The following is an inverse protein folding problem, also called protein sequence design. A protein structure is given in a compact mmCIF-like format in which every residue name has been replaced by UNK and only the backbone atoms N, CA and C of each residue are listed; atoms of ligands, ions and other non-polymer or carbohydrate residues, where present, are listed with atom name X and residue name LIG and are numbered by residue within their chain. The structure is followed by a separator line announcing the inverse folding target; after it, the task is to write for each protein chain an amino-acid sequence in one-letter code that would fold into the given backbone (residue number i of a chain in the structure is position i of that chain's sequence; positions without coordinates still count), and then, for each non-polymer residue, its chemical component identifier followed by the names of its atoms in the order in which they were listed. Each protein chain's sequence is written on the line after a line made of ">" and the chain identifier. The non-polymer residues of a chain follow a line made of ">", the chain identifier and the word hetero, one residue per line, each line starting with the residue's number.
data_IF_383261184641
#
_entry.id   IF_383261184641
#
_cell.length_a   1.000
_cell.length_b   1.000
_cell.length_c   1.000
_cell.angle_alpha   90.00
_cell.angle_beta   90.00
_cell.angle_gamma   90.00
#
_symmetry.space_group_name_H-M   'P 1'
#
loop_
_entity.id
_entity.type
_entity.pdbx_description
1 polymer ?
#
# COMPACT_ATOMS: atom_id res chain seq x y z
N UNK A 1 -1.14 -13.37 -6.86
CA UNK A 1 -1.52 -12.95 -8.34
C UNK A 1 -0.34 -11.27 -9.03
N UNK A 2 0.58 -11.45 -8.23
CA UNK A 2 2.13 -10.94 -8.72
C UNK A 2 3.13 -11.33 -7.93
N UNK A 3 4.27 -10.91 -8.51
CA UNK A 3 5.57 -10.75 -8.69
C UNK A 3 6.02 -9.56 -8.15
N UNK A 4 7.20 -9.29 -6.46
CA UNK A 4 7.48 -8.30 -6.59
C UNK A 4 8.88 -8.67 -6.47
N UNK A 5 9.93 -8.04 -7.06
CA UNK A 5 11.44 -8.18 -7.18
C UNK A 5 12.31 -7.15 -7.00
N UNK A 6 13.41 -6.98 -6.56
CA UNK A 6 14.25 -5.87 -6.21
C UNK A 6 15.02 -5.57 -7.60
N UNK A 7 14.95 -4.49 -8.06
CA UNK A 7 15.55 -3.94 -8.89
C UNK A 7 16.28 -2.66 -9.08
N UNK A 8 18.01 -2.58 -9.68
CA UNK A 8 18.81 -1.70 -9.71
C UNK A 8 18.85 -0.84 -10.73
N UNK A 9 18.94 0.20 -10.96
CA UNK A 9 19.38 1.31 -11.83
C UNK A 9 20.51 2.26 -11.19
N UNK A 10 21.07 2.41 -11.66
CA UNK A 10 22.17 3.65 -11.43
C UNK A 10 22.53 3.65 -10.00
N UNK A 11 22.77 2.73 -9.34
CA UNK A 11 23.07 2.37 -8.38
C UNK A 11 21.54 3.03 -6.95
N UNK A 12 20.49 2.78 -7.38
CA UNK A 12 19.53 3.15 -7.06
C UNK A 12 18.39 1.85 -7.10
N UNK A 13 17.87 1.71 -5.53
CA UNK A 13 17.07 0.42 -5.47
C UNK A 13 15.83 0.63 -5.73
N UNK A 14 14.97 -0.29 -6.49
CA UNK A 14 13.63 -0.16 -6.71
C UNK A 14 12.82 -1.68 -6.60
N UNK A 15 11.60 -1.75 -5.99
CA UNK A 15 10.86 -2.69 -6.27
C UNK A 15 9.83 -2.48 -7.38
N UNK A 16 9.87 -3.43 -8.13
CA UNK A 16 9.20 -4.26 -9.35
C UNK A 16 8.03 -4.90 -9.32
N UNK A 17 6.69 -4.72 -9.36
CA UNK A 17 5.88 -5.92 -9.29
C UNK A 17 5.59 -5.60 -10.45
N UNK A 18 5.49 -7.11 -11.17
CA UNK A 18 4.55 -8.09 -12.39
C UNK A 18 3.35 -8.98 -11.65
N UNK A 19 2.75 -8.44 -12.71
CA UNK A 19 1.18 -9.70 -12.68
C UNK A 19 1.54 -10.94 -13.45
N UNK A 20 1.37 -12.07 -12.69
CA UNK A 20 1.50 -13.30 -13.26
C UNK A 20 -0.47 -13.85 -13.51
N UNK A 21 -1.29 -13.46 -13.20
CA UNK A 21 -2.83 -13.15 -13.09
C UNK A 21 -3.12 -12.55 -14.10
N UNK A 22 -4.52 -12.80 -14.66
CA UNK A 22 -5.04 -11.26 -15.56
C UNK A 22 -6.21 -11.26 -14.58
N UNK A 23 -6.29 -10.29 -13.78
CA UNK A 23 -7.32 -9.34 -12.63
C UNK A 23 -8.51 -9.41 -13.41
N UNK A 24 -9.46 -8.95 -13.72
CA UNK A 24 -10.02 -7.92 -14.52
C UNK A 24 -10.15 -6.69 -13.53
N UNK A 25 -10.31 -5.32 -14.49
CA UNK A 25 -9.87 -3.82 -13.66
C UNK A 25 -8.73 -3.65 -12.86
N UNK A 26 -7.75 -4.90 -12.55
CA UNK A 26 -6.52 -5.04 -11.66
C UNK A 26 -5.58 -3.50 -12.28
N UNK A 27 -5.20 -3.15 -13.65
CA UNK A 27 -4.68 -2.45 -14.07
C UNK A 27 -4.93 -1.56 -14.35
N UNK A 28 -6.34 -1.28 -14.61
CA UNK A 28 -6.88 0.46 -14.73
C UNK A 28 -6.84 1.33 -13.25
N UNK A 29 -7.37 0.09 -11.86
CA UNK A 29 -7.44 0.51 -10.79
C UNK A 29 -5.86 0.86 -10.53
N UNK A 30 -4.82 0.11 -10.98
CA UNK A 30 -3.80 0.52 -10.36
C UNK A 30 -2.93 1.81 -10.55
N UNK A 31 -3.28 2.27 -12.26
CA UNK A 31 -3.12 3.13 -13.01
C UNK A 31 -3.55 4.51 -12.47
N UNK A 32 -4.75 4.67 -11.91
CA UNK A 32 -5.46 5.35 -10.99
C UNK A 32 -5.44 5.47 -9.51
N UNK A 33 -5.08 4.49 -9.33
CA UNK A 33 -4.16 4.89 -7.62
C UNK A 33 -2.49 5.48 -7.72
N UNK A 34 -1.85 5.14 -8.84
CA UNK A 34 -0.43 5.73 -8.98
C UNK A 34 -0.54 7.08 -9.60
N UNK A 35 -1.74 7.29 -10.02
CA UNK A 35 -2.18 8.74 -10.39
C UNK A 35 -2.54 10.13 -9.49
N UNK A 36 -2.85 9.15 -8.42
CA UNK A 36 -3.90 9.44 -7.54
C UNK A 36 -2.70 9.73 -6.21
N UNK A 37 -2.08 9.32 -5.78
CA UNK A 37 -0.84 9.07 -4.74
C UNK A 37 0.29 9.90 -5.47
N UNK A 38 0.43 10.36 -6.59
CA UNK A 38 1.32 11.25 -7.27
C UNK A 38 0.59 12.71 -6.82
N UNK A 39 -0.78 13.04 -6.96
CA UNK A 39 -1.35 14.32 -6.91
C UNK A 39 -1.23 14.45 -4.98
N UNK A 40 -1.79 13.32 -4.34
CA UNK A 40 -1.45 13.10 -2.82
C UNK A 40 -0.39 13.81 -1.90
N UNK A 41 0.85 13.32 -2.25
CA UNK A 41 2.32 13.49 -2.10
C UNK A 41 2.61 13.54 -0.81
N UNK A 42 1.69 12.36 0.09
CA UNK A 42 1.76 11.99 1.64
C UNK A 42 3.00 11.39 1.64
N UNK A 43 3.66 11.54 3.10
CA UNK A 43 4.52 11.19 3.71
C UNK A 43 4.55 9.49 3.86
N UNK A 44 3.52 9.14 3.51
CA UNK A 44 3.80 7.49 4.17
C UNK A 44 3.37 6.75 2.90
N UNK A 45 3.52 7.25 1.89
CA UNK A 45 3.43 6.57 0.38
C UNK A 45 4.67 6.20 -0.16
N UNK A 46 5.09 4.99 -0.92
CA UNK A 46 6.34 4.91 -1.85
C UNK A 46 6.03 5.57 -3.17
N UNK A 47 7.07 6.20 -3.80
CA UNK A 47 7.16 6.57 -5.21
C UNK A 47 6.10 5.24 -5.45
N UNK A 48 5.20 4.95 -6.57
CA UNK A 48 3.99 3.82 -7.25
C UNK A 48 4.01 4.43 -8.28
N UNK A 49 4.74 3.57 -9.66
CA UNK A 49 4.66 4.62 -10.82
C UNK A 49 4.25 3.27 -11.72
N UNK A 50 2.93 3.17 -12.32
CA UNK A 50 2.71 2.49 -12.95
C UNK A 50 3.59 2.56 -14.51
N UNK A 51 3.63 1.97 -15.49
CA UNK A 51 4.54 1.54 -16.17
C UNK A 51 3.92 0.53 -17.33
N UNK A 52 3.01 1.35 -18.63
CA UNK A 52 2.47 0.72 -19.21
C UNK A 52 3.17 -0.28 -20.33
N UNK A 53 3.95 -0.01 -20.81
CA UNK A 53 5.03 -0.26 -21.34
C UNK A 53 6.21 -0.95 -20.28
N UNK A 54 6.17 -2.13 -19.88
CA UNK A 54 6.94 -2.22 -18.23
C UNK A 54 8.42 -2.71 -18.87
N UNK A 55 7.59 -4.39 -19.04
CA UNK A 55 8.67 -5.76 -19.58
C UNK A 55 8.25 -6.40 -20.83
N UNK A 56 9.26 -6.75 -21.56
CA UNK A 56 9.39 -7.54 -22.34
C UNK A 56 8.96 -9.09 -22.33
N UNK A 57 7.69 -9.82 -22.20
CA UNK A 57 7.46 -11.24 -22.35
C UNK A 57 7.62 -12.03 -23.38
N UNK A 58 7.37 -13.58 -23.23
CA UNK A 58 6.89 -14.32 -24.73
C UNK A 58 5.52 -13.83 -25.05
N UNK A 59 4.91 -13.04 -24.34
CA UNK A 59 3.59 -12.86 -24.23
C UNK A 59 3.31 -11.54 -24.84
N UNK A 60 4.29 -10.83 -25.46
CA UNK A 60 4.33 -9.55 -25.41
C UNK A 60 4.86 -8.29 -23.98
N UNK A 61 4.98 -7.13 -24.57
CA UNK A 61 4.99 -6.27 -23.47
C UNK A 61 3.90 -6.22 -22.57
N UNK A 62 4.18 -6.15 -21.15
CA UNK A 62 3.39 -5.83 -19.93
C UNK A 62 3.63 -5.22 -19.44
N UNK A 63 2.32 -4.63 -18.68
CA UNK A 63 2.79 -3.08 -17.56
C UNK A 63 3.77 -3.65 -16.31
N UNK A 64 3.98 -2.83 -15.79
CA UNK A 64 4.76 -3.11 -14.18
C UNK A 64 4.58 -1.93 -13.25
N UNK A 65 4.58 -2.30 -12.28
CA UNK A 65 4.23 -0.92 -10.95
C UNK A 65 5.73 -1.26 -10.67
N UNK A 66 6.84 0.57 -10.74
CA UNK A 66 7.95 0.27 -10.18
C UNK A 66 7.29 1.36 -8.95
N UNK A 67 7.92 0.65 -7.63
CA UNK A 67 8.15 1.29 -6.17
C UNK A 67 9.19 1.93 -6.43
N UNK A 68 9.66 3.03 -5.00
CA UNK A 68 10.71 3.06 -4.56
C UNK A 68 11.18 2.32 -3.17
N UNK A 69 11.98 1.81 -3.29
CA UNK A 69 12.71 0.91 -2.67
C UNK A 69 12.78 1.50 -1.15
N UNK A 70 12.16 1.13 0.22
CA UNK A 70 11.93 1.57 1.38
C UNK A 70 12.97 0.59 2.60
N UNK A 71 14.06 1.34 2.91
CA UNK A 71 15.13 0.73 3.91
C UNK A 71 14.42 0.98 5.52
N UNK A 72 13.35 -0.26 5.51
CA UNK A 72 12.21 0.13 7.05
C UNK A 72 11.98 -1.80 7.67
N UNK A 73 11.43 -1.50 8.53
CA UNK A 73 11.33 -2.74 9.20
C UNK A 73 9.49 -2.80 9.43
N UNK A 74 9.33 -4.19 8.89
CA UNK A 74 7.48 -4.27 9.10
C UNK A 74 7.21 -4.04 10.59
N UNK A 75 6.42 -3.18 11.03
CA UNK A 75 5.61 -3.03 12.06
C UNK A 75 5.72 -4.22 13.57
N UNK A 76 5.05 -5.63 13.19
CA UNK A 76 5.77 -6.18 14.01
C UNK A 76 7.49 -6.43 14.59
N UNK A 77 8.24 -6.47 13.50
CA UNK A 77 9.74 -6.67 14.10
C UNK A 77 10.29 -5.22 14.56
N UNK A 78 9.66 -4.01 14.65
CA UNK A 78 9.69 -2.96 14.98
C UNK A 78 9.26 -3.07 16.70
N UNK A 79 8.13 -3.45 16.47
CA UNK A 79 7.50 -3.46 18.30
C UNK A 79 8.23 -4.34 18.92
N UNK A 80 8.49 -5.34 17.97
CA UNK A 80 9.36 -6.55 18.90
C UNK A 80 10.95 -6.43 19.56
N UNK A 81 11.20 -5.25 18.74
CA UNK A 81 12.65 -4.86 19.24
C UNK A 81 12.61 -3.76 20.28
N UNK A 82 11.73 -2.87 20.08
CA UNK A 82 11.75 -1.68 20.82
C UNK A 82 10.28 -2.27 22.46
N UNK A 83 9.94 -3.45 22.41
CA UNK A 83 9.11 -3.72 23.03
C UNK A 83 9.53 -2.97 25.12
N UNK A 84 10.73 -2.38 25.57
CA UNK A 84 11.20 -2.22 26.32
C UNK A 84 11.73 -0.75 26.62
N UNK A 85 11.53 0.20 25.52
CA UNK A 85 11.50 1.32 24.94
C UNK A 85 10.20 1.87 24.48
N UNK A 86 10.17 2.64 26.03
CA UNK A 86 8.28 2.82 25.93
C UNK A 86 8.61 4.39 25.14
N UNK A 87 9.43 5.28 25.04
CA UNK A 87 9.50 6.77 24.40
C UNK A 87 9.35 6.30 22.73
N UNK A 88 10.08 5.40 21.92
CA UNK A 88 10.05 4.32 20.91
C UNK A 88 8.43 3.93 20.52
N UNK A 89 7.77 3.68 21.31
CA UNK A 89 6.54 3.22 21.27
C UNK A 89 5.49 3.98 21.22
N UNK A 90 5.34 4.85 22.14
CA UNK A 90 4.83 6.10 21.89
C UNK A 90 5.00 7.07 21.18
N UNK A 91 6.15 6.97 20.32
CA UNK A 91 6.04 8.15 19.46
C UNK A 91 5.61 7.14 17.80
N UNK A 92 5.64 5.95 18.21
CA UNK A 92 4.98 5.11 16.72
C UNK A 92 3.25 5.30 17.12
N UNK A 93 3.04 5.00 18.04
CA UNK A 93 1.69 5.45 18.01
C UNK A 93 1.30 6.78 17.80
N UNK A 94 1.86 7.85 18.21
CA UNK A 94 1.04 9.19 17.34
C UNK A 94 1.57 9.06 15.83
N UNK A 95 2.63 8.59 15.49
CA UNK A 95 2.88 8.71 14.02
C UNK A 95 2.03 7.54 13.43
N UNK A 96 1.53 6.68 14.05
CA UNK A 96 0.00 5.92 13.29
C UNK A 96 -1.23 6.92 13.19
N UNK A 97 -1.46 7.43 14.69
CA UNK A 97 -2.46 8.56 14.53
C UNK A 97 -2.49 9.37 13.95
N UNK A 98 -1.28 9.95 13.69
CA UNK A 98 -1.37 11.17 12.60
C UNK A 98 -1.67 10.68 11.56
N UNK A 99 -0.93 9.28 10.51
CA UNK A 99 -1.21 8.92 9.51
C UNK A 99 -2.83 8.30 9.17
N UNK A 100 -3.35 8.07 10.55
CA UNK A 100 -4.55 7.57 9.82
C UNK A 100 -5.36 8.88 10.05
N UNK A 101 -5.06 9.89 10.70
CA UNK A 101 -5.64 11.22 10.51
C UNK A 101 -5.81 11.96 8.98
N UNK A 102 -4.68 11.98 8.87
CA UNK A 102 -4.62 12.39 7.69
C UNK A 102 -4.91 11.75 6.05
N UNK A 103 -5.15 9.95 6.10
CA UNK A 103 -5.59 9.36 5.72
C UNK A 103 -7.39 9.99 5.37
N UNK A 104 -7.97 9.80 6.33
CA UNK A 104 -9.07 9.80 6.22
C UNK A 104 -9.58 11.56 6.23
N UNK A 105 -8.60 12.52 6.40
CA UNK A 105 -8.94 14.01 6.07
C UNK A 105 -8.68 13.92 4.03
N UNK A 106 -8.04 13.51 3.60
CA UNK A 106 -8.37 12.76 2.16
C UNK A 106 -8.81 11.94 1.86
N UNK A 107 -10.03 11.43 2.63
CA UNK A 107 -11.09 10.50 1.80
C UNK A 107 -10.20 9.38 1.35
N UNK A 108 -8.94 8.99 1.88
CA UNK A 108 -8.17 7.65 1.27
C UNK A 108 -8.46 6.64 2.47
N UNK A 109 -8.20 5.34 1.77
CA UNK A 109 -7.95 4.42 3.03
C UNK A 109 -6.98 3.25 2.20
N UNK A 110 -6.41 2.60 2.84
CA UNK A 110 -5.44 1.43 2.44
C UNK A 110 -6.17 0.18 2.09
N UNK A 111 -7.19 -0.24 2.75
CA UNK A 111 -8.30 -0.81 2.27
C UNK A 111 -8.06 -2.37 3.07
N UNK A 112 -6.82 -2.88 3.06
CA UNK A 112 -5.66 -3.85 4.24
C UNK A 112 -4.98 -3.11 5.17
N UNK A 113 -5.23 -2.32 5.72
CA UNK A 113 -4.31 -1.70 7.18
C UNK A 113 -3.58 -2.72 8.24
N UNK A 114 -2.98 -3.48 7.59
CA UNK A 114 -2.41 -4.43 8.73
C UNK A 114 -0.62 -4.86 8.97
N UNK A 115 -0.40 -5.60 9.88
CA UNK A 115 0.63 -5.24 10.66
C UNK A 115 1.89 -5.29 9.68
N UNK A 116 1.24 -6.18 8.75
CA UNK A 116 2.41 -6.35 7.56
C UNK A 116 2.23 -5.60 6.04
N UNK A 117 1.78 -4.62 6.08
CA UNK A 117 1.64 -3.35 5.58
C UNK A 117 2.08 -2.10 5.67
N UNK A 118 2.60 -2.20 7.09
CA UNK A 118 2.78 -0.63 7.95
C UNK A 118 4.79 -0.74 8.11
N UNK A 119 5.14 -0.33 7.30
CA UNK A 119 6.94 -0.13 7.42
C UNK A 119 7.24 0.58 8.64
N UNK A 120 8.29 0.39 9.54
CA UNK A 120 8.62 1.55 10.34
C UNK A 120 10.06 1.77 9.94
N UNK A 121 10.52 2.83 9.59
CA UNK A 121 11.88 3.32 9.17
C UNK A 121 12.75 3.37 10.62
N UNK A 122 13.92 3.69 10.68
CA UNK A 122 14.64 4.03 11.75
C UNK A 122 14.38 4.69 12.60
N UNK A 123 13.60 6.38 12.05
CA UNK A 123 13.05 7.13 12.99
C UNK A 123 11.78 6.94 13.30
N UNK A 124 11.31 6.18 13.40
CA UNK A 124 9.67 6.30 13.58
C UNK A 124 8.92 6.12 12.78
N UNK A 125 9.68 7.03 11.46
CA UNK A 125 8.08 7.18 10.67
C UNK A 125 7.51 5.89 9.29
N UNK A 126 6.62 6.44 9.34
CA UNK A 126 5.62 5.01 9.06
C UNK A 126 5.69 5.17 7.38
N UNK A 127 5.34 3.69 6.85
CA UNK A 127 5.66 3.87 4.98
C UNK A 127 4.79 2.52 5.09
N UNK A 128 3.59 3.12 3.93
CA UNK A 128 2.60 1.85 3.62
C UNK A 128 2.85 1.29 2.05
N UNK A 129 3.04 -0.12 2.61
CA UNK A 129 3.01 -0.96 1.11
C UNK A 129 1.95 -1.48 0.58
N UNK A 130 1.97 -2.19 -0.43
CA UNK A 130 0.50 -3.21 -1.20
C UNK A 130 -0.68 -2.48 -1.79
N UNK A 131 -0.63 -1.13 -2.16
CA UNK A 131 -1.75 -0.54 -2.37
C UNK A 131 -3.00 -1.33 -3.11
N UNK A 132 -3.15 -2.78 -3.21
CA UNK A 132 -4.19 -3.58 -3.91
C UNK A 132 -5.66 -3.20 -3.94
N UNK A 133 -5.93 -3.08 -2.57
CA UNK A 133 -7.17 -2.52 -1.85
C UNK A 133 -7.57 -1.39 -1.71
N UNK A 134 -6.54 -0.26 -2.06
CA UNK A 134 -6.53 1.47 -1.95
C UNK A 134 -8.05 1.48 -2.62
N UNK A 135 -8.59 2.43 -1.67
CA UNK A 135 -9.37 3.44 -2.13
C UNK A 135 -8.82 4.92 -2.58
N UNK A 136 -9.00 5.19 -3.31
CA UNK A 136 -8.72 6.66 -3.49
C UNK A 136 -9.82 7.61 -4.01
N UNK A 137 -10.80 8.42 -4.00
CA UNK A 137 -11.63 9.39 -4.51
C UNK A 137 -12.27 8.87 -6.04
N UNK A 138 -11.52 9.03 -6.93
CA UNK A 138 -11.35 8.40 -7.74
C UNK A 138 -12.22 6.99 -8.33
N UNK A 139 -11.62 6.37 -6.86
CA UNK A 139 -12.54 5.17 -7.34
C UNK A 139 -13.89 4.53 -6.52
N UNK A 140 -14.54 5.99 -6.96
CA UNK A 140 -16.00 5.95 -6.18
C UNK A 140 -16.82 4.63 -6.90
N UNK A 141 -17.86 3.82 -6.53
CA UNK A 141 -18.70 3.21 -6.94
C UNK A 141 -17.45 1.78 -7.50
N UNK A 142 -16.13 1.71 -7.39
CA UNK A 142 -15.22 0.68 -7.29
C UNK A 142 -15.90 -0.58 -6.73
N UNK A 143 -15.73 -1.62 -7.05
CA UNK A 143 -15.43 -3.22 -5.88
C UNK A 143 -14.28 -3.59 -5.83
N UNK A 144 -14.00 -4.24 -5.18
CA UNK A 144 -12.69 -5.31 -4.89
C UNK A 144 -12.89 -6.70 -4.59
N UNK A 145 -12.68 -7.47 -5.15
CA UNK A 145 -12.28 -8.40 -5.52
C UNK A 145 -11.59 -9.22 -4.00
N UNK A 146 -10.47 -8.50 -3.72
CA UNK A 146 -9.44 -8.40 -2.75
C UNK A 146 -10.16 -8.14 -1.08
N UNK A 147 -10.19 -9.44 -0.34
CA UNK A 147 -10.99 -8.90 0.71
C UNK A 147 -10.06 -8.62 2.28
N UNK A 148 -8.48 -8.72 2.19
CA UNK A 148 -7.94 -8.18 3.23
C UNK A 148 -7.22 -9.40 3.92
N UNK A 149 -6.45 -9.19 5.01
CA UNK A 149 -6.31 -10.05 6.14
C UNK A 149 -7.94 -10.12 6.93
N UNK A 150 -7.86 -11.64 7.20
CA UNK A 150 -8.83 -11.61 8.36
C UNK A 150 -8.52 -11.00 9.57
N UNK A 151 -9.54 -10.81 10.23
CA UNK A 151 -9.02 -9.87 11.78
C UNK A 151 -8.91 -8.11 11.94
N UNK A 152 -8.34 -7.90 10.88
CA UNK A 152 -8.24 -6.79 10.18
C UNK A 152 -9.50 -6.11 9.39
N UNK A 153 -10.48 -6.71 9.11
CA UNK A 153 -11.58 -5.97 8.35
C UNK A 153 -12.73 -6.04 8.80
N UNK A 154 -13.48 -5.20 8.81
CA UNK A 154 -15.00 -5.36 9.22
C UNK A 154 -16.05 -5.99 8.67
N UNK A 155 -16.94 -7.39 9.28
CA UNK A 155 -17.54 -8.09 8.53
C UNK A 155 -18.39 -7.88 7.76
N UNK A 156 -18.82 -6.81 7.54
CA UNK A 156 -19.46 -6.43 6.36
C UNK A 156 -18.75 -6.40 5.11
N UNK A 157 -17.26 -6.48 4.93
CA UNK A 157 -16.11 -6.24 3.64
C UNK A 157 -16.37 -7.48 3.01
N UNK A 158 -17.15 -8.77 3.86
CA UNK A 158 -17.17 -10.19 3.12
C UNK A 158 -18.43 -10.00 2.05
N UNK A 159 -19.30 -9.23 2.32
CA UNK A 159 -20.40 -9.31 1.53
C UNK A 159 -20.70 -7.97 0.91
N UNK A 160 -20.11 -6.88 1.44
CA UNK A 160 -20.17 -5.94 0.69
C UNK A 160 -18.69 -5.16 -0.38
N UNK A 161 -18.60 -5.58 -1.46
CA UNK A 161 -17.26 -5.04 -1.86
C UNK A 161 -17.01 -3.86 -2.62
N UNK A 162 -17.81 -2.79 -2.28
CA UNK A 162 -17.32 -1.38 -2.56
C UNK A 162 -16.28 -1.27 -1.91
N UNK A 163 -15.07 -0.70 -2.34
CA UNK A 163 -14.21 0.04 -2.11
C UNK A 163 -14.79 1.31 -1.74
N UNK A 164 -14.45 2.08 -0.15
CA UNK A 164 -14.48 2.96 1.06
C UNK A 164 -13.71 3.75 1.29
N UNK A 165 -13.88 4.74 1.80
CA UNK A 165 -13.00 6.02 2.74
C UNK A 165 -12.61 5.24 3.79
N UNK A 166 -13.67 4.55 4.12
CA UNK A 166 -14.16 3.97 5.71
C UNK A 166 -13.34 2.44 5.77
N UNK A 167 -13.08 2.12 4.71
CA UNK A 167 -11.93 0.70 5.18
C UNK A 167 -11.17 0.64 6.10
N UNK A 168 -10.52 1.55 6.74
CA UNK A 168 -9.72 1.52 7.36
C UNK A 168 -10.09 1.70 8.73
N UNK A 169 -11.13 1.92 8.61
CA UNK A 169 -11.79 1.97 10.58
C UNK A 169 -12.00 1.16 11.40
N UNK A 170 -12.08 0.24 10.84
CA UNK A 170 -11.79 -0.94 11.90
C UNK A 170 -10.61 -1.88 12.08
N UNK A 171 -9.54 -1.57 11.50
CA UNK A 171 -8.17 -2.17 11.41
C UNK A 171 -7.20 -1.78 11.97
#
# INVERSE_FOLDING_TARGET
>A
YCIVFPYIVSGKKYAVRCWHANLEGAKERTKIISSSLHTLNMPYFVGFEYAENGIATPLGVQPIVIMDWVEAKPLKGYIEEHLFDADSLYRLANNFLSMTQQLHEHSVSHGDLQHGNIMVKSDGGLVLVDYDSMYVPKLEGWTDEISGLPGYQHPARWTNKYLTPKADYFS
#
